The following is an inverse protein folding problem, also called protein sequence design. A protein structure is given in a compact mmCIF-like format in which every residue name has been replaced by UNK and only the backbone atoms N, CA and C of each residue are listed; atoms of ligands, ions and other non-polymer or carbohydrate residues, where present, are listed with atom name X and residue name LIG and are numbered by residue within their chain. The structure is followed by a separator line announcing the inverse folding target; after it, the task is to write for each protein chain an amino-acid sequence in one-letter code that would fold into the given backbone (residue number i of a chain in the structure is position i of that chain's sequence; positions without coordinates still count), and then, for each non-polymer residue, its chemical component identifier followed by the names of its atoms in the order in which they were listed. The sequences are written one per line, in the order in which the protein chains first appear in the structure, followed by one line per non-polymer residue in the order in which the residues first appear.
data_IF_904512086884
#
_entry.id   IF_904512086884
#
_cell.length_a   1.000
_cell.length_b   1.000
_cell.length_c   1.000
_cell.angle_alpha   90.00
_cell.angle_beta   90.00
_cell.angle_gamma   90.00
#
_symmetry.space_group_name_H-M   'P 1'
#
loop_
_entity.id
_entity.type
_entity.pdbx_description
1 polymer ?
#
# COMPACT_ATOMS: atom_id res chain seq x y z
N UNK A 1 -36.04 -3.05 21.03
CA UNK A 1 -34.51 -2.88 20.36
C UNK A 1 -33.40 -2.45 21.12
N UNK A 2 -32.25 -2.95 21.16
CA UNK A 2 -31.09 -2.82 22.09
C UNK A 2 -30.86 -1.96 21.80
N UNK A 3 -30.57 -0.89 22.30
CA UNK A 3 -29.34 0.32 21.65
C UNK A 3 -27.75 -0.24 21.69
N UNK A 4 -27.30 -0.68 20.86
CA UNK A 4 -26.06 -1.28 20.70
C UNK A 4 -25.26 -0.16 20.98
N UNK A 5 -25.44 1.03 20.70
CA UNK A 5 -24.51 1.95 21.47
C UNK A 5 -24.21 1.95 23.39
N UNK A 6 -25.08 1.61 24.07
CA UNK A 6 -24.89 1.41 25.06
C UNK A 6 -23.98 0.37 25.93
N UNK A 7 -22.98 -0.05 25.11
CA UNK A 7 -21.99 -0.76 25.43
C UNK A 7 -21.54 -0.22 27.25
N UNK A 8 -21.40 -1.01 27.99
CA UNK A 8 -20.49 -0.85 29.36
C UNK A 8 -19.26 0.32 28.96
N UNK A 9 -18.98 1.50 29.71
CA UNK A 9 -18.11 2.29 29.81
C UNK A 9 -17.03 1.15 29.72
N UNK A 10 -15.99 0.77 28.94
CA UNK A 10 -15.09 -0.18 28.85
C UNK A 10 -14.04 0.47 30.16
N UNK A 11 -14.50 -0.36 31.42
CA UNK A 11 -13.49 -0.19 32.33
C UNK A 11 -12.26 -0.53 32.60
N UNK A 12 -10.97 0.13 31.82
CA UNK A 12 -9.50 -0.23 31.79
C UNK A 12 -9.39 -0.26 33.42
N UNK A 13 -9.22 -1.19 34.13
CA UNK A 13 -8.88 -1.54 35.45
C UNK A 13 -7.00 -1.48 35.08
N UNK A 14 -6.86 -1.12 36.63
CA UNK A 14 -5.31 -0.82 36.83
C UNK A 14 -4.31 -2.11 36.73
N UNK A 15 -5.02 -2.97 36.35
CA UNK A 15 -4.59 -4.22 36.80
C UNK A 15 -4.72 -5.22 35.00
N UNK A 16 -5.20 -4.55 34.07
CA UNK A 16 -4.89 -5.01 32.69
C UNK A 16 -3.51 -4.62 32.41
N UNK A 17 -3.23 -6.02 32.07
CA UNK A 17 -1.95 -6.56 31.30
C UNK A 17 -1.63 -6.47 30.18
N UNK A 18 -0.92 -5.57 29.65
CA UNK A 18 -0.75 -4.76 28.36
C UNK A 18 0.75 -5.86 28.09
N UNK A 19 1.04 -6.61 28.48
CA UNK A 19 2.33 -7.49 28.01
C UNK A 19 2.40 -7.80 27.13
N UNK A 20 1.27 -8.53 26.50
CA UNK A 20 0.80 -8.86 25.16
C UNK A 20 1.22 -7.83 23.91
N UNK A 21 0.36 -6.85 23.94
CA UNK A 21 0.61 -5.51 23.44
C UNK A 21 1.98 -5.12 23.24
N UNK A 22 2.88 -4.70 24.70
CA UNK A 22 4.38 -4.38 24.32
C UNK A 22 5.13 -5.92 23.35
N UNK A 23 4.99 -6.85 24.06
CA UNK A 23 5.53 -8.05 23.11
C UNK A 23 5.52 -8.36 21.43
N UNK A 24 3.98 -7.78 21.52
CA UNK A 24 3.39 -7.73 19.64
C UNK A 24 4.18 -6.12 18.98
N UNK A 25 4.70 -5.12 19.90
CA UNK A 25 5.21 -3.79 19.31
C UNK A 25 7.10 -4.28 19.54
N UNK A 26 7.32 -5.32 19.66
CA UNK A 26 8.75 -5.48 19.68
C UNK A 26 9.42 -6.77 19.28
N UNK A 27 8.18 -7.57 18.28
CA UNK A 27 8.14 -8.96 17.53
C UNK A 27 9.57 -8.46 16.74
N UNK A 28 10.58 -8.93 16.42
CA UNK A 28 11.28 -9.05 15.14
C UNK A 28 10.62 -10.21 14.32
N UNK A 29 9.85 -10.64 14.57
CA UNK A 29 9.55 -11.73 14.02
C UNK A 29 7.79 -11.35 13.57
N UNK A 30 7.25 -11.64 11.90
CA UNK A 30 5.49 -11.87 11.84
C UNK A 30 4.76 -12.98 13.35
N UNK A 31 3.40 -12.56 13.25
CA UNK A 31 2.70 -13.13 14.05
C UNK A 31 2.90 -14.72 13.48
N UNK A 32 2.79 -15.68 14.56
CA UNK A 32 2.79 -16.81 14.27
C UNK A 32 1.70 -17.23 13.89
N UNK A 33 1.70 -18.05 12.73
CA UNK A 33 0.14 -18.66 11.85
C UNK A 33 -0.24 -19.30 13.02
N UNK A 34 -0.14 -20.50 13.57
CA UNK A 34 -1.27 -20.84 14.52
C UNK A 34 -1.88 -20.46 15.03
N UNK A 35 -1.38 -19.15 15.25
CA UNK A 35 -2.95 -18.41 15.95
C UNK A 35 -3.53 -17.56 15.41
N UNK A 36 -3.96 -18.01 14.46
CA UNK A 36 -4.87 -17.54 13.13
C UNK A 36 -6.22 -18.15 13.30
N UNK A 37 -7.78 -17.95 13.74
CA UNK A 37 -8.50 -18.41 13.46
C UNK A 37 -8.82 -18.20 12.02
N UNK A 38 -9.18 -19.64 11.27
CA UNK A 38 -9.28 -19.69 10.09
C UNK A 38 -10.67 -20.38 9.13
N UNK A 39 -10.92 -19.70 8.51
CA UNK A 39 -12.51 -21.47 7.98
C UNK A 39 -11.58 -22.32 7.28
N UNK A 40 -12.66 -23.21 7.37
CA UNK A 40 -12.35 -24.55 6.97
C UNK A 40 -10.93 -24.52 5.68
N UNK A 41 -10.42 -25.53 5.09
CA UNK A 41 -9.80 -25.79 4.03
C UNK A 41 -8.83 -24.11 3.58
N UNK A 42 -8.78 -23.54 4.73
CA UNK A 42 -7.50 -22.41 4.83
C UNK A 42 -6.80 -22.56 5.30
N UNK A 43 -5.05 -22.13 5.42
CA UNK A 43 -4.12 -21.96 6.45
C UNK A 43 -3.37 -20.96 6.39
N UNK A 44 -2.53 -20.45 6.85
CA UNK A 44 -1.68 -19.42 7.07
C UNK A 44 -0.38 -20.30 6.56
N UNK A 45 0.95 -19.64 6.32
CA UNK A 45 2.00 -19.70 6.58
C UNK A 45 2.64 -18.14 6.63
N UNK A 46 3.39 -18.54 7.00
CA UNK A 46 4.82 -17.37 7.10
C UNK A 46 6.04 -17.85 6.16
N UNK A 47 5.82 -16.85 5.24
CA UNK A 47 6.89 -16.77 4.52
C UNK A 47 7.94 -16.07 4.78
N UNK A 48 7.90 -14.84 5.15
CA UNK A 48 9.14 -14.37 5.93
C UNK A 48 8.50 -12.86 6.42
N UNK A 49 9.09 -12.32 7.86
CA UNK A 49 9.23 -11.44 8.28
C UNK A 49 10.19 -10.08 7.77
N UNK A 50 9.70 -8.57 7.73
CA UNK A 50 10.61 -7.80 7.43
C UNK A 50 12.06 -7.61 8.07
N UNK A 51 13.23 -7.73 7.68
CA UNK A 51 14.32 -7.91 8.46
C UNK A 51 14.54 -6.13 8.85
N UNK A 52 15.66 -6.36 9.87
CA UNK A 52 15.89 -5.00 10.59
C UNK A 52 16.31 -3.67 9.95
N UNK A 53 16.15 -4.16 8.71
CA UNK A 53 17.14 -3.01 7.56
C UNK A 53 15.79 -2.67 6.67
N UNK A 54 14.62 -3.37 6.68
CA UNK A 54 13.63 -3.19 5.71
C UNK A 54 12.62 -2.17 6.15
N UNK A 55 12.56 -2.12 7.36
CA UNK A 55 11.29 -1.38 8.70
C UNK A 55 10.15 -2.27 8.13
N UNK A 56 9.02 -0.88 8.16
CA UNK A 56 7.60 -1.60 7.77
C UNK A 56 7.12 -1.84 6.61
N UNK A 57 6.69 -2.49 6.20
CA UNK A 57 5.90 -2.66 4.61
C UNK A 57 4.67 -2.63 4.40
N UNK A 58 4.41 -1.40 3.31
CA UNK A 58 3.21 -0.63 3.04
C UNK A 58 2.23 -0.80 2.32
N UNK A 59 3.08 -1.76 1.26
CA UNK A 59 2.28 -2.12 0.17
C UNK A 59 2.96 -3.71 -0.65
N UNK A 60 2.22 -4.21 -1.36
CA UNK A 60 2.73 -5.62 -1.95
C UNK A 60 2.18 -5.80 -2.99
N UNK A 61 2.48 -6.27 -4.64
CA UNK A 61 2.53 -6.54 -5.89
C UNK A 61 3.22 -8.18 -6.58
N UNK A 62 2.79 -8.44 -7.25
CA UNK A 62 3.53 -9.53 -8.08
C UNK A 62 3.27 -9.28 -9.26
N UNK A 63 4.33 -9.53 -9.80
CA UNK A 63 4.90 -9.76 -11.32
C UNK A 63 4.61 -10.63 -12.08
N UNK A 64 4.35 -10.43 -13.26
CA UNK A 64 4.12 -11.76 -14.10
C UNK A 64 4.76 -13.17 -13.91
N UNK A 65 6.09 -13.03 -13.66
CA UNK A 65 7.31 -14.13 -13.08
C UNK A 65 6.43 -14.33 -11.87
N UNK A 66 5.37 -14.31 -10.71
CA UNK A 66 5.20 -14.32 -9.28
C UNK A 66 6.35 -14.24 -8.34
N UNK A 67 6.90 -12.78 -8.73
CA UNK A 67 7.66 -12.29 -7.74
C UNK A 67 7.37 -11.30 -7.08
N UNK A 68 7.37 -11.48 -6.09
CA UNK A 68 6.53 -9.84 -5.06
C UNK A 68 7.53 -9.19 -4.66
N UNK A 69 6.92 -8.01 -5.03
CA UNK A 69 7.51 -6.85 -4.48
C UNK A 69 6.95 -6.05 -3.79
N UNK A 70 7.38 -6.02 -2.68
CA UNK A 70 7.01 -4.90 -1.11
C UNK A 70 7.22 -3.26 -1.34
N UNK A 71 6.79 -2.76 -1.00
CA UNK A 71 7.69 -1.19 -0.45
C UNK A 71 7.52 -1.08 0.78
N UNK A 72 8.63 0.13 1.45
CA UNK A 72 9.20 -0.16 2.57
C UNK A 72 8.39 1.39 2.83
N UNK A 73 8.15 1.52 4.16
CA UNK A 73 7.36 2.97 4.68
C UNK A 73 8.52 3.93 4.66
N UNK A 74 9.48 4.42 4.91
CA UNK A 74 10.42 5.07 4.64
C UNK A 74 10.69 5.16 2.66
N UNK A 75 11.23 4.20 2.59
CA UNK A 75 11.59 4.74 1.07
C UNK A 75 12.02 3.31 0.51
N UNK A 76 11.69 3.34 -0.48
CA UNK A 76 12.20 1.88 -1.55
C UNK A 76 11.44 1.27 -1.91
N UNK A 77 11.67 -0.06 -2.83
CA UNK A 77 11.45 -1.18 -3.29
C UNK A 77 12.21 -2.57 -3.05
N UNK A 78 11.54 -3.54 -2.78
CA UNK A 78 12.37 -4.77 -2.96
C UNK A 78 11.52 -5.81 -3.00
N UNK A 79 12.16 -6.30 -4.08
CA UNK A 79 11.75 -7.55 -4.91
C UNK A 79 11.82 -8.74 -4.15
N UNK A 80 11.34 -9.76 -4.50
CA UNK A 80 11.46 -11.07 -3.74
C UNK A 80 11.03 -11.89 -4.62
N UNK A 81 12.40 -12.99 -5.17
CA UNK A 81 11.52 -14.11 -5.64
C UNK A 81 11.23 -15.43 -5.32
N UNK A 82 10.51 -15.87 -4.96
CA UNK A 82 10.26 -17.23 -4.20
C UNK A 82 10.42 -18.55 -4.72
N UNK A 83 10.35 -19.52 -4.38
CA UNK A 83 10.38 -20.50 -4.12
C UNK A 83 8.86 -21.07 -5.26
N UNK A 84 9.09 -22.32 -6.47
CA UNK A 84 7.87 -22.68 -7.20
C UNK A 84 6.72 -23.31 -5.86
N UNK A 85 6.66 -22.97 -4.87
CA UNK A 85 5.30 -23.55 -3.92
C UNK A 85 4.95 -22.13 -3.40
N UNK A 86 5.89 -21.15 -3.78
CA UNK A 86 5.82 -19.87 -2.66
C UNK A 86 6.22 -19.78 -1.67
N UNK A 87 6.80 -20.57 -0.80
CA UNK A 87 6.50 -20.69 0.84
C UNK A 87 8.25 -20.47 0.97
N UNK A 88 9.09 -20.20 0.13
CA UNK A 88 10.38 -19.40 0.40
C UNK A 88 10.63 -18.41 -0.32
N UNK A 89 11.55 -17.47 0.04
CA UNK A 89 12.41 -16.26 -0.22
C UNK A 89 14.01 -16.90 -0.95
N UNK A 90 13.86 -17.31 -2.29
CA UNK A 90 15.02 -17.43 -2.56
C UNK A 90 15.94 -16.14 -2.95
N UNK A 91 15.54 -15.10 -3.58
CA UNK A 91 16.13 -14.19 -4.12
C UNK A 91 15.96 -12.73 -3.63
N UNK A 92 16.69 -11.69 -2.92
CA UNK A 92 16.28 -10.35 -2.17
C UNK A 92 16.85 -9.61 -3.39
N UNK A 93 16.33 -8.41 -3.89
CA UNK A 93 17.15 -7.49 -5.03
C UNK A 93 15.96 -5.92 -4.33
N UNK A 94 16.94 -5.02 -4.29
CA UNK A 94 16.23 -3.73 -4.27
C UNK A 94 16.45 -3.09 -5.56
N UNK A 95 15.13 -3.11 -6.03
CA UNK A 95 14.64 -2.44 -7.07
C UNK A 95 14.34 -1.07 -7.11
N UNK A 96 14.46 -0.36 -6.51
CA UNK A 96 14.37 1.20 -6.13
C UNK A 96 14.99 1.80 -4.97
N UNK A 97 15.51 2.75 -4.73
CA UNK A 97 15.98 2.81 -3.24
C UNK A 97 15.69 4.85 -3.27
N UNK A 98 15.19 5.62 -3.89
CA UNK A 98 14.61 6.76 -4.14
C UNK A 98 12.83 7.09 -3.43
N UNK A 99 12.02 6.28 -4.33
CA UNK A 99 11.09 6.69 -4.07
C UNK A 99 10.23 6.51 -2.47
N UNK A 100 9.32 7.29 -2.09
CA UNK A 100 8.95 6.85 -0.09
C UNK A 100 7.91 6.58 -0.16
N UNK A 101 7.54 6.04 0.43
CA UNK A 101 6.20 5.51 1.13
C UNK A 101 5.27 5.27 -0.09
N UNK A 102 5.41 3.78 -1.02
CA UNK A 102 4.52 3.88 -1.84
C UNK A 102 3.64 2.94 -1.73
N UNK A 103 2.33 3.39 -1.93
CA UNK A 103 1.40 2.97 -1.23
C UNK A 103 0.30 2.24 -1.94
N UNK A 104 0.86 2.34 -3.32
CA UNK A 104 0.05 1.75 -4.00
C UNK A 104 1.31 1.32 -5.39
N UNK A 105 1.42 -0.34 -5.55
CA UNK A 105 2.07 -0.89 -6.34
C UNK A 105 0.93 -1.75 -6.97
N UNK A 106 1.24 -1.75 -8.79
CA UNK A 106 0.36 -2.38 -9.76
C UNK A 106 1.40 -2.59 -10.75
N UNK A 107 1.62 -4.03 -11.47
CA UNK A 107 2.16 -4.61 -12.23
C UNK A 107 1.31 -4.35 -13.49
N UNK A 108 1.65 -3.23 -14.53
CA UNK A 108 0.23 -3.83 -16.07
C UNK A 108 1.66 -3.03 -16.87
N UNK A 109 0.89 -3.73 -18.17
CA UNK A 109 1.89 -3.00 -19.42
C UNK A 109 2.76 -3.34 -19.46
N UNK A 110 3.60 -4.38 -19.03
CA UNK A 110 5.04 -4.82 -18.59
C UNK A 110 5.77 -3.31 -18.18
N UNK A 111 5.20 -2.57 -16.93
CA UNK A 111 5.93 -1.89 -16.55
C UNK A 111 5.73 -2.19 -14.80
N UNK A 112 6.14 -1.57 -13.82
CA UNK A 112 5.66 -1.52 -12.38
C UNK A 112 4.70 0.05 -12.05
N UNK A 113 4.22 0.31 -11.53
CA UNK A 113 3.41 1.37 -11.70
C UNK A 113 3.60 1.92 -9.97
N UNK A 114 3.92 2.96 -9.30
CA UNK A 114 4.10 3.06 -8.09
C UNK A 114 3.25 4.40 -7.76
N UNK A 115 2.68 4.46 -6.98
CA UNK A 115 1.72 5.91 -6.64
C UNK A 115 2.71 5.96 -4.77
N UNK A 116 3.33 6.83 -5.01
CA UNK A 116 4.82 7.46 -3.87
C UNK A 116 4.12 8.39 -3.36
N UNK A 117 3.32 8.23 -2.02
CA UNK A 117 2.74 9.00 -1.07
C UNK A 117 3.92 10.40 -0.38
N UNK A 118 4.73 10.13 -0.26
CA UNK A 118 5.76 10.75 0.10
C UNK A 118 6.45 11.55 -0.78
N UNK A 119 6.59 11.04 -2.30
CA UNK A 119 7.08 11.14 -3.56
C UNK A 119 6.42 12.53 -3.84
N UNK A 120 4.83 12.65 -3.57
CA UNK A 120 3.99 12.88 -4.17
C UNK A 120 3.59 13.01 -5.52
N UNK A 121 4.11 11.85 -6.07
CA UNK A 121 3.75 11.16 -7.43
C UNK A 121 3.23 10.00 -8.17
N UNK A 122 2.64 9.91 -8.82
CA UNK A 122 2.20 8.30 -9.82
C UNK A 122 3.70 8.13 -10.79
N UNK A 123 4.13 7.44 -10.26
CA UNK A 123 5.63 6.84 -11.19
C UNK A 123 5.24 5.29 -11.70
N UNK A 124 6.28 5.28 -12.95
CA UNK A 124 5.96 3.91 -14.20
C UNK A 124 7.85 3.81 -13.71
N UNK A 125 8.37 2.56 -13.17
CA UNK A 125 8.95 2.10 -13.77
C UNK A 125 8.82 1.05 -14.27
N UNK A 126 9.96 1.20 -15.82
CA UNK A 126 10.27 0.01 -16.82
C UNK A 126 11.78 -0.53 -17.15
N UNK A 127 11.95 -1.60 -17.10
CA UNK A 127 12.78 -2.42 -17.85
C UNK A 127 12.85 -2.13 -18.92
N UNK A 128 13.76 -1.79 -19.63
CA UNK A 128 13.75 -1.39 -21.16
C UNK A 128 14.84 -2.42 -21.98
N UNK A 129 15.32 -3.27 -21.27
CA UNK A 129 16.07 -3.48 -21.98
C UNK A 129 15.75 -5.96 -22.02
N UNK A 130 15.11 -5.85 -20.71
CA UNK A 130 14.41 -6.93 -20.36
C UNK A 130 15.51 -7.22 -19.16
N UNK A 131 16.30 -7.08 -18.74
CA UNK A 131 17.26 -7.74 -17.64
C UNK A 131 16.78 -7.60 -16.19
N UNK A 132 15.67 -7.39 -15.81
CA UNK A 132 14.79 -7.66 -14.54
C UNK A 132 15.13 -6.37 -13.82
N UNK A 133 16.44 -5.11 -14.39
CA UNK A 133 16.38 -4.29 -13.46
C UNK A 133 15.72 -3.00 -14.06
N UNK A 134 14.76 -2.41 -13.70
CA UNK A 134 14.38 -0.88 -13.59
C UNK A 134 15.15 -0.18 -14.42
N UNK A 135 15.20 0.14 -15.43
CA UNK A 135 16.76 1.41 -15.74
C UNK A 135 15.96 2.66 -16.08
N UNK A 136 14.55 2.81 -16.23
CA UNK A 136 13.48 3.60 -16.90
C UNK A 136 12.43 3.74 -15.65
N UNK A 137 12.76 5.23 -14.75
CA UNK A 137 11.50 5.85 -13.95
C UNK A 137 10.96 7.24 -14.61
N UNK A 138 9.85 6.84 -14.82
CA UNK A 138 8.90 8.14 -15.53
C UNK A 138 7.81 8.64 -14.77
N UNK A 139 7.87 10.28 -14.03
CA UNK A 139 6.73 10.91 -13.46
C UNK A 139 5.72 10.63 -14.08
N UNK A 140 4.34 10.15 -14.08
CA UNK A 140 3.23 10.26 -14.80
C UNK A 140 2.17 11.38 -14.27
N UNK A 141 2.20 11.75 -12.77
CA UNK A 141 1.20 12.29 -12.38
C UNK A 141 2.03 12.96 -11.25
N UNK A 142 2.15 14.34 -11.10
CA UNK A 142 2.28 15.16 -9.64
C UNK A 142 1.19 15.86 -8.88
N UNK A 143 0.68 15.26 -7.72
CA UNK A 143 -0.69 15.85 -6.72
C UNK A 143 0.19 16.32 -6.01
N UNK A 144 -0.82 17.70 -5.70
CA UNK A 144 -0.40 18.86 -4.55
C UNK A 144 -0.38 17.79 -2.82
N UNK A 145 -1.05 18.29 -1.57
CA UNK A 145 -1.41 18.12 -0.82
C UNK A 145 -0.22 17.13 0.30
N UNK A 146 -0.69 16.89 1.81
CA UNK A 146 -0.13 16.10 2.24
C UNK A 146 0.12 14.92 2.27
N UNK A 147 0.57 13.69 2.95
CA UNK A 147 1.28 12.43 3.35
C UNK A 147 0.39 11.52 4.03
N UNK A 148 -1.19 12.24 4.61
CA UNK A 148 -2.01 11.48 5.58
C UNK A 148 -2.81 10.65 5.40
N UNK A 149 -4.03 10.69 4.93
CA UNK A 149 -4.35 10.13 4.00
C UNK A 149 -4.54 10.11 2.62
N UNK A 150 -3.73 10.26 2.06
CA UNK A 150 -2.09 10.13 1.03
C UNK A 150 -2.55 9.76 -0.22
N UNK A 151 -1.91 9.49 -1.29
CA UNK A 151 -1.87 8.85 -2.33
C UNK A 151 -1.86 7.13 -1.72
N UNK A 152 -2.90 6.61 -2.27
CA UNK A 152 -2.94 5.23 -1.92
C UNK A 152 -2.82 3.97 -3.53
N UNK A 153 -3.73 2.88 -3.05
CA UNK A 153 -3.84 2.19 -3.46
C UNK A 153 -3.81 2.23 -5.29
N UNK A 154 -3.63 1.24 -6.30
CA UNK A 154 -4.08 1.14 -7.80
C UNK A 154 -4.40 -0.15 -7.91
N UNK A 155 -5.38 0.33 -9.31
CA UNK A 155 -6.17 -0.71 -10.09
C UNK A 155 -5.98 -0.75 -11.60
N UNK A 156 -5.88 -1.91 -12.19
CA UNK A 156 -6.33 -1.93 -13.62
C UNK A 156 -7.70 -2.39 -13.99
N UNK A 157 -8.11 -1.51 -14.08
CA UNK A 157 -9.69 -1.31 -14.64
C UNK A 157 -10.16 -2.15 -15.89
N UNK A 158 -11.46 -2.92 -15.98
CA UNK A 158 -11.81 -3.90 -17.26
C UNK A 158 -11.43 -2.99 -18.33
N UNK A 159 -11.74 -1.75 -18.77
CA UNK A 159 -11.22 -1.19 -20.45
C UNK A 159 -9.80 -0.81 -19.84
N UNK A 160 -8.61 -1.40 -19.12
CA UNK A 160 -7.08 -1.35 -19.56
C UNK A 160 -6.72 0.19 -19.10
N UNK A 161 -7.25 0.85 -18.51
CA UNK A 161 -6.77 1.81 -17.41
C UNK A 161 -6.50 1.73 -16.44
N UNK A 162 -5.15 2.28 -16.00
CA UNK A 162 -5.17 2.68 -14.34
C UNK A 162 -5.84 3.19 -13.63
N UNK A 163 -6.35 3.29 -12.25
CA UNK A 163 -7.06 4.16 -11.69
C UNK A 163 -6.27 3.84 -9.76
N UNK A 164 -5.97 5.40 -9.76
CA UNK A 164 -5.60 5.55 -8.60
C UNK A 164 -6.23 6.28 -7.28
N UNK A 165 -5.91 5.51 -6.12
CA UNK A 165 -7.05 6.07 -5.05
C UNK A 165 -6.18 7.31 -4.50
N UNK A 166 -6.87 8.19 -4.15
CA UNK A 166 -6.18 8.99 -3.13
C UNK A 166 -7.33 9.76 -2.19
N UNK A 167 -6.70 9.55 -0.67
CA UNK A 167 -7.10 10.26 -0.09
C UNK A 167 -7.98 11.63 0.76
N UNK A 168 -8.18 12.44 1.73
CA UNK A 168 -8.79 13.46 1.72
C UNK A 168 -7.19 14.33 1.65
N UNK A 169 -5.77 14.37 2.02
CA UNK A 169 -5.20 14.91 2.32
C UNK A 169 -4.36 15.29 1.07
N UNK A 170 -4.81 15.07 -0.12
CA UNK A 170 -4.63 15.34 -1.51
C UNK A 170 -5.31 15.76 -2.10
N UNK A 171 -4.89 17.36 -2.65
CA UNK A 171 -5.80 18.17 -3.08
C UNK A 171 -6.31 17.36 -4.39
N UNK A 172 -7.53 17.70 -4.79
CA UNK A 172 -8.29 18.09 -6.03
C UNK A 172 -7.90 18.32 -7.25
N UNK A 173 -7.46 17.58 -8.81
CA UNK A 173 -7.18 18.12 -9.45
C UNK A 173 -8.05 18.86 -10.15
N UNK A 174 -7.01 19.87 -10.66
CA UNK A 174 -7.60 21.17 -11.28
C UNK A 174 -8.74 21.43 -12.09
N UNK A 175 -9.99 21.90 -11.59
CA UNK A 175 -11.12 21.72 -12.12
C UNK A 175 -12.34 20.72 -12.04
N UNK A 176 -11.62 19.89 -11.19
CA UNK A 176 -12.80 18.71 -10.81
C UNK A 176 -13.92 19.29 -9.53
N UNK A 177 -13.55 20.54 -8.96
CA UNK A 177 -14.75 20.97 -8.32
C UNK A 177 -14.97 22.52 -8.75
N UNK A 178 -14.63 22.60 -10.10
CA UNK A 178 -15.77 23.68 -10.99
C UNK A 178 -17.01 24.22 -11.10
N UNK A 179 -17.66 24.81 -11.10
CA UNK A 179 -18.99 24.68 -11.20
C UNK A 179 -19.82 24.17 -12.62
N UNK A 180 -18.39 24.13 -13.82
CA UNK A 180 -19.02 23.96 -15.15
C UNK A 180 -18.63 22.08 -15.32
N UNK A 181 -18.24 21.48 -13.89
CA UNK A 181 -17.58 20.14 -13.81
C UNK A 181 -19.03 19.19 -13.51
N UNK A 182 -19.16 18.45 -14.70
CA UNK A 182 -19.96 17.06 -13.96
C UNK A 182 -19.77 16.59 -12.73
N UNK A 183 -18.75 16.49 -12.01
CA UNK A 183 -18.15 15.52 -10.85
C UNK A 183 -18.32 16.71 -9.68
N UNK A 184 -18.51 17.92 -9.82
CA UNK A 184 -19.11 19.26 -8.74
C UNK A 184 -20.27 18.92 -7.46
N UNK A 185 -21.27 17.42 -8.26
CA UNK A 185 -21.87 17.74 -6.83
C UNK A 185 -21.72 16.14 -6.26
N UNK A 186 -20.60 15.75 -6.92
CA UNK A 186 -20.29 14.66 -5.74
C UNK A 186 -19.06 14.68 -4.30
N UNK A 187 -18.72 16.24 -4.62
CA UNK A 187 -17.38 16.76 -3.72
C UNK A 187 -18.48 17.86 -2.87
N UNK A 188 -17.90 17.94 -1.82
CA UNK A 188 -18.28 18.95 -0.66
C UNK A 188 -17.56 20.33 -1.54
N UNK A 189 -18.19 21.13 -1.18
CA UNK A 189 -17.94 22.55 -1.65
C UNK A 189 -17.12 23.13 -1.16
N UNK A 190 -16.97 22.91 0.44
CA UNK A 190 -16.62 23.51 1.68
C UNK A 190 -15.30 22.79 2.04
N UNK A 191 -14.94 21.66 1.48
CA UNK A 191 -13.30 21.42 1.22
C UNK A 191 -12.68 21.19 -0.14
N UNK A 192 -11.61 21.45 0.57
CA UNK A 192 -10.52 21.70 -0.44
C UNK A 192 -9.82 20.46 -1.03
N UNK A 193 -9.82 19.54 0.27
CA UNK A 193 -9.37 17.51 -0.33
C UNK A 193 -10.71 16.98 0.31
N UNK A 194 -10.77 16.07 -0.91
CA UNK A 194 -11.72 14.60 -0.68
C UNK A 194 -10.81 13.86 -0.87
N UNK A 195 -11.69 12.51 -0.52
CA UNK A 195 -10.90 11.54 -1.33
C UNK A 195 -10.96 10.96 -3.12
N UNK A 196 -10.22 11.01 -3.56
CA UNK A 196 -10.75 10.73 -5.32
C UNK A 196 -10.43 9.66 -5.66
N UNK A 197 -10.52 9.28 -7.34
CA UNK A 197 -9.67 8.18 -7.79
C UNK A 197 -9.66 9.35 -9.06
N UNK A 198 -8.21 8.91 -9.85
CA UNK A 198 -8.02 9.60 -10.90
C UNK A 198 -7.14 8.41 -12.05
#
# INVERSE_FOLDING_TARGET
QEKWWALPPLIIGESDDYTQWKRASNLEEATDPATFQLLPNYRAELIRSAGKNEGSWVSMAFDSQGRLTVAREDKGLIRYTLSEDSRKVLRTEIINDDLKECRGLLYAHGSLYVNANNSNALYRLRDTNGDGVFDHKKLLHASKGGSGHGRNDLALGSDQKIYAIHGDSVHLPKGMSDRTSPLRRKFNPFRENEGHVI
#
